data_IF_104112104205
#
_entry.id   IF_104112104205
#
_cell.length_a   1.000
_cell.length_b   1.000
_cell.length_c   1.000
_cell.angle_alpha   90.00
_cell.angle_beta   90.00
_cell.angle_gamma   90.00
#
_symmetry.space_group_name_H-M   'P 1'
#
loop_
_entity.id
_entity.type
_entity.pdbx_description
1 polymer ?
#
# COMPACT_ATOMS: atom_id res chain seq x y z
N UNK A 1 11.94 -64.58 -34.36
CA UNK A 1 13.67 -64.04 -34.28
C UNK A 1 13.99 -62.67 -33.61
N UNK A 2 13.48 -62.51 -32.34
CA UNK A 2 13.39 -61.38 -31.32
C UNK A 2 14.73 -61.19 -31.58
N UNK A 3 14.95 -59.94 -31.18
CA UNK A 3 16.23 -58.99 -30.89
C UNK A 3 16.63 -59.14 -29.05
N UNK A 4 17.70 -59.84 -29.29
CA UNK A 4 18.21 -59.45 -27.41
C UNK A 4 17.91 -58.24 -27.34
N UNK A 5 17.37 -57.65 -25.92
CA UNK A 5 17.31 -56.60 -25.69
C UNK A 5 18.90 -56.01 -25.12
N UNK A 6 20.12 -55.91 -25.43
CA UNK A 6 21.29 -55.28 -25.24
C UNK A 6 20.98 -54.71 -23.71
N UNK A 7 21.35 -55.63 -22.74
CA UNK A 7 20.93 -54.99 -21.14
C UNK A 7 22.39 -54.10 -21.18
N UNK A 8 21.80 -52.69 -20.50
CA UNK A 8 22.24 -51.27 -20.92
C UNK A 8 24.02 -51.11 -19.80
N UNK A 9 24.51 -51.02 -20.27
CA UNK A 9 25.92 -51.09 -19.88
C UNK A 9 26.30 -50.08 -18.48
N UNK A 10 27.21 -50.44 -17.46
CA UNK A 10 27.48 -49.70 -16.55
C UNK A 10 27.04 -48.30 -16.68
N UNK A 11 27.78 -47.97 -17.53
CA UNK A 11 27.75 -46.14 -18.34
C UNK A 11 26.77 -45.56 -17.91
N UNK A 12 25.80 -46.19 -19.21
CA UNK A 12 24.02 -45.82 -19.01
C UNK A 12 23.45 -45.66 -17.92
N UNK A 13 23.84 -46.47 -16.89
CA UNK A 13 22.94 -46.27 -15.27
C UNK A 13 23.68 -44.71 -14.75
N UNK A 14 24.88 -44.92 -14.82
CA UNK A 14 25.79 -43.73 -14.62
C UNK A 14 25.49 -42.24 -14.78
N UNK A 15 25.29 -42.60 -16.85
CA UNK A 15 24.69 -40.81 -16.79
C UNK A 15 23.48 -40.71 -16.72
N UNK A 16 22.40 -41.90 -16.27
CA UNK A 16 20.93 -41.34 -16.13
C UNK A 16 21.01 -40.81 -14.65
N UNK A 17 21.54 -41.50 -13.87
CA UNK A 17 21.66 -40.58 -12.80
C UNK A 17 22.14 -39.59 -12.70
N UNK A 18 23.17 -39.31 -13.30
CA UNK A 18 23.74 -38.08 -13.25
C UNK A 18 22.82 -36.87 -13.85
N UNK A 19 22.19 -37.56 -15.11
CA UNK A 19 20.99 -36.61 -15.65
C UNK A 19 19.57 -36.61 -14.55
N UNK A 20 19.57 -37.17 -13.90
CA UNK A 20 18.18 -37.20 -12.86
C UNK A 20 19.00 -36.39 -11.73
N UNK A 21 20.33 -36.20 -10.98
CA UNK A 21 20.77 -35.35 -10.15
C UNK A 21 20.80 -33.70 -10.65
N UNK A 22 20.91 -33.58 -12.03
CA UNK A 22 20.81 -32.44 -12.58
C UNK A 22 20.01 -31.78 -12.58
N UNK A 23 18.62 -32.95 -12.89
CA UNK A 23 17.03 -32.19 -13.47
C UNK A 23 16.57 -32.33 -11.72
N UNK A 24 16.47 -32.87 -11.04
CA UNK A 24 16.24 -32.67 -9.38
C UNK A 24 16.84 -31.24 -9.37
N UNK A 25 17.92 -30.59 -9.20
CA UNK A 25 18.99 -29.67 -9.10
C UNK A 25 17.95 -28.60 -9.22
N UNK A 26 17.89 -28.45 -10.70
CA UNK A 26 17.63 -27.44 -11.65
C UNK A 26 16.08 -27.30 -10.84
N UNK A 27 15.26 -28.20 -10.98
CA UNK A 27 14.03 -28.20 -10.38
C UNK A 27 14.11 -27.31 -8.77
N UNK A 28 14.57 -27.46 -7.76
CA UNK A 28 15.01 -26.93 -6.58
C UNK A 28 15.66 -25.45 -6.58
N UNK A 29 16.38 -25.15 -7.94
CA UNK A 29 16.68 -23.72 -8.35
C UNK A 29 15.78 -22.68 -8.45
N UNK A 30 14.63 -23.82 -9.68
CA UNK A 30 13.37 -23.06 -9.64
C UNK A 30 12.53 -22.40 -9.07
N UNK A 31 12.07 -23.87 -8.16
CA UNK A 31 11.55 -23.30 -7.12
C UNK A 31 11.83 -22.56 -6.19
N UNK A 32 12.96 -22.10 -5.76
CA UNK A 32 14.09 -21.61 -5.38
C UNK A 32 13.52 -19.73 -5.14
N UNK A 33 13.46 -19.75 -6.53
CA UNK A 33 13.68 -18.57 -7.24
C UNK A 33 12.01 -17.93 -7.27
N UNK A 34 11.43 -18.60 -7.31
CA UNK A 34 10.05 -18.59 -7.63
C UNK A 34 9.34 -18.70 -6.25
N UNK A 35 10.17 -18.99 -5.06
CA UNK A 35 9.55 -18.36 -3.77
C UNK A 35 10.34 -17.25 -3.36
N UNK A 36 11.01 -16.61 -3.76
CA UNK A 36 12.16 -15.71 -3.45
C UNK A 36 11.08 -14.14 -4.28
N UNK A 37 10.48 -14.11 -5.31
CA UNK A 37 9.65 -13.53 -6.08
C UNK A 37 8.18 -13.50 -5.36
N UNK A 38 7.34 -14.42 -4.76
CA UNK A 38 6.76 -14.48 -3.77
C UNK A 38 6.51 -13.89 -2.61
N UNK A 39 8.20 -13.96 -2.02
CA UNK A 39 8.41 -13.11 -0.96
C UNK A 39 8.48 -11.64 -1.05
N UNK A 40 9.29 -11.46 -2.28
CA UNK A 40 9.22 -9.77 -2.24
C UNK A 40 8.01 -9.18 -2.79
N UNK A 41 7.06 -10.12 -3.40
CA UNK A 41 5.71 -9.30 -3.71
C UNK A 41 5.22 -9.24 -2.09
N UNK A 42 5.01 -10.28 -1.48
CA UNK A 42 4.33 -10.04 -0.13
C UNK A 42 4.78 -8.80 0.31
N UNK A 43 6.65 -8.85 0.63
CA UNK A 43 7.21 -7.72 1.46
C UNK A 43 6.48 -6.62 0.91
N UNK A 44 6.33 -5.87 -0.75
CA UNK A 44 5.56 -4.77 -1.36
C UNK A 44 4.35 -4.39 -1.02
N UNK A 45 3.62 -5.39 -0.84
CA UNK A 45 1.96 -5.11 -0.30
C UNK A 45 1.92 -5.06 1.10
N UNK A 46 2.90 -5.92 2.01
CA UNK A 46 2.83 -5.50 3.26
C UNK A 46 3.26 -3.87 3.55
N UNK A 47 4.35 -3.54 2.86
CA UNK A 47 4.96 -2.31 3.00
C UNK A 47 3.65 -1.03 2.84
N UNK A 48 3.33 -1.78 1.62
CA UNK A 48 2.40 -0.69 1.09
C UNK A 48 0.97 -0.32 1.84
N UNK A 49 0.76 -1.30 2.52
CA UNK A 49 -0.70 -1.48 3.51
C UNK A 49 -0.34 -0.94 4.59
N UNK A 50 1.12 -1.32 5.09
CA UNK A 50 1.35 -0.44 6.20
C UNK A 50 1.61 0.83 6.18
N UNK A 51 2.50 1.18 4.92
CA UNK A 51 2.21 2.58 4.66
C UNK A 51 1.05 3.45 5.12
N UNK A 52 -0.04 2.94 3.98
CA UNK A 52 -1.42 3.03 4.33
C UNK A 52 -2.21 3.41 5.29
N UNK A 53 -2.01 2.59 6.79
CA UNK A 53 -2.13 2.53 7.87
C UNK A 53 -1.56 3.10 9.09
N UNK A 54 -0.36 3.52 8.85
CA UNK A 54 0.67 4.61 9.41
C UNK A 54 -0.12 5.94 8.93
N UNK A 55 -0.34 6.19 7.37
CA UNK A 55 -1.03 7.48 7.12
C UNK A 55 -2.24 7.86 7.71
N UNK A 56 -3.03 7.08 8.18
CA UNK A 56 -4.63 6.86 8.53
C UNK A 56 -4.51 7.33 10.05
N UNK A 57 -3.35 6.40 10.60
CA UNK A 57 -3.08 6.86 12.21
C UNK A 57 -2.32 8.48 11.70
N UNK A 58 -1.32 8.80 11.09
CA UNK A 58 -1.26 10.42 11.41
C UNK A 58 -1.96 11.20 11.34
N UNK A 59 -2.99 11.05 10.37
CA UNK A 59 -3.59 12.06 10.37
C UNK A 59 -4.52 12.36 11.75
N UNK A 60 -4.84 11.22 12.31
CA UNK A 60 -5.78 11.24 13.54
C UNK A 60 -4.79 12.32 14.60
N UNK A 61 -3.50 11.96 14.39
CA UNK A 61 -2.36 12.47 15.57
C UNK A 61 -1.76 13.68 15.29
N UNK A 62 -2.12 13.98 13.86
CA UNK A 62 -0.96 15.69 13.85
C UNK A 62 -1.86 16.89 14.46
N UNK A 63 -3.22 16.99 14.47
CA UNK A 63 -3.70 17.96 15.41
C UNK A 63 -3.06 17.86 16.72
N UNK A 64 -2.59 16.68 17.28
CA UNK A 64 -2.05 16.69 18.76
C UNK A 64 -0.31 16.87 18.49
N UNK A 65 0.08 17.11 17.37
CA UNK A 65 1.35 17.41 16.81
C UNK A 65 1.64 19.27 17.45
N UNK A 66 2.91 19.08 17.91
CA UNK A 66 3.67 20.26 18.00
C UNK A 66 3.39 21.49 17.36
N UNK A 67 3.25 21.62 15.90
CA UNK A 67 3.43 22.55 14.79
C UNK A 67 1.88 22.19 14.31
N UNK A 68 0.96 21.89 14.98
CA UNK A 68 -0.52 22.46 14.44
C UNK A 68 -0.85 23.65 14.86
N UNK A 69 -1.24 24.60 14.12
CA UNK A 69 -1.32 25.89 14.62
C UNK A 69 -2.88 26.38 15.13
N UNK A 70 -3.68 25.25 15.46
CA UNK A 70 -4.79 25.70 15.68
C UNK A 70 -5.03 24.60 17.10
N UNK A 71 -6.18 25.15 18.15
CA UNK A 71 -6.46 24.16 19.23
C UNK A 71 -6.67 22.94 18.90
N UNK A 72 -6.16 21.68 19.49
CA UNK A 72 -6.67 20.09 18.88
C UNK A 72 -8.17 20.10 19.46
N UNK A 73 -8.74 20.75 20.27
CA UNK A 73 -9.62 20.33 20.96
C UNK A 73 -10.76 21.17 19.92
N UNK A 74 -10.82 21.41 18.95
CA UNK A 74 -11.58 22.59 17.95
C UNK A 74 -11.35 21.45 16.70
N UNK A 75 -10.42 20.66 16.23
CA UNK A 75 -10.49 20.00 15.23
C UNK A 75 -11.47 19.12 15.45
N UNK A 76 -12.47 18.72 14.08
CA UNK A 76 -12.96 17.29 13.97
C UNK A 76 -12.87 16.47 12.23
N UNK A 77 -12.30 15.30 12.80
CA UNK A 77 -11.93 14.53 11.63
C UNK A 77 -12.90 13.72 10.94
N UNK A 78 -12.73 13.67 9.83
CA UNK A 78 -13.38 13.42 8.80
C UNK A 78 -13.05 12.16 7.61
N UNK A 79 -12.06 12.05 7.26
CA UNK A 79 -11.52 10.83 6.39
C UNK A 79 -11.37 11.06 5.09
N UNK A 80 -12.55 11.85 4.57
CA UNK A 80 -13.14 11.59 3.16
C UNK A 80 -14.09 12.66 2.58
N UNK A 81 -13.89 13.27 1.76
CA UNK A 81 -13.14 13.54 0.43
C UNK A 81 -11.70 14.34 1.48
N UNK A 82 -11.38 15.23 2.57
CA UNK A 82 -10.88 15.77 3.49
C UNK A 82 -10.58 15.34 4.85
N UNK A 83 -9.11 15.26 5.40
CA UNK A 83 -8.88 14.78 6.49
C UNK A 83 -10.07 15.41 7.83
N UNK A 84 -10.19 16.59 7.55
CA UNK A 84 -10.75 17.19 8.85
C UNK A 84 -11.40 18.66 8.68
N UNK A 85 -12.11 19.50 9.89
CA UNK A 85 -12.28 21.00 9.77
C UNK A 85 -12.16 21.44 11.10
N UNK A 86 -11.39 22.23 11.66
CA UNK A 86 -11.44 22.87 12.62
C UNK A 86 -12.57 23.94 12.48
N UNK A 87 -12.90 24.20 13.72
CA UNK A 87 -14.37 25.28 14.35
C UNK A 87 -13.16 25.85 14.87
N UNK A 88 -12.61 26.91 14.84
CA UNK A 88 -12.45 28.02 15.13
C UNK A 88 -13.16 28.93 16.01
N UNK A 89 -12.63 30.04 16.64
CA UNK A 89 -13.46 31.47 17.11
C UNK A 89 -13.43 31.97 16.26
N UNK A 90 -12.90 32.40 14.75
CA UNK A 90 -12.48 33.08 14.28
C UNK A 90 -12.98 32.66 12.59
N UNK A 91 -12.76 31.59 12.45
CA UNK A 91 -12.89 31.02 10.98
C UNK A 91 -12.92 29.51 10.99
N UNK A 92 -14.02 28.78 10.50
CA UNK A 92 -13.75 27.52 9.76
C UNK A 92 -12.50 27.27 8.80
N UNK A 93 -11.90 26.37 9.20
CA UNK A 93 -10.77 25.45 8.26
C UNK A 93 -10.67 24.24 7.91
N UNK A 94 -10.50 24.30 6.54
CA UNK A 94 -10.83 22.65 5.64
C UNK A 94 -9.13 22.35 5.79
N UNK A 95 -9.31 21.12 6.93
CA UNK A 95 -7.91 20.64 6.74
C UNK A 95 -7.56 19.12 5.94
N UNK A 96 -6.52 19.36 5.36
CA UNK A 96 -5.57 17.51 4.81
C UNK A 96 -4.47 17.98 5.14
N UNK A 97 -4.11 16.78 5.44
CA UNK A 97 -2.81 16.55 5.76
C UNK A 97 -2.02 16.01 5.26
N UNK A 98 -0.73 16.12 4.54
CA UNK A 98 0.31 15.17 3.84
C UNK A 98 1.95 15.01 4.81
N UNK A 99 1.68 13.57 4.57
CA UNK A 99 3.57 13.31 4.76
C UNK A 99 4.28 13.85 3.97
N UNK A 100 5.72 14.59 4.39
CA UNK A 100 6.74 14.58 3.44
C UNK A 100 6.18 15.36 2.00
N UNK A 101 6.84 14.70 1.16
CA UNK A 101 6.14 14.77 -0.56
C UNK A 101 4.83 14.71 -1.20
N UNK A 102 4.37 14.40 -0.26
CA UNK A 102 2.47 13.27 -0.92
C UNK A 102 1.58 14.80 -1.02
N UNK A 103 1.01 15.08 -2.38
CA UNK A 103 0.36 15.91 -3.06
C UNK A 103 -1.05 15.78 -2.94
N UNK A 104 -1.99 16.79 -3.59
CA UNK A 104 -3.24 16.74 -3.12
C UNK A 104 -3.52 16.23 -3.82
N UNK A 105 -4.51 14.90 -4.07
CA UNK A 105 -5.00 14.56 -4.84
C UNK A 105 -6.03 15.37 -5.84
N UNK A 106 -6.81 15.17 -6.90
CA UNK A 106 -7.63 15.74 -7.63
C UNK A 106 -9.31 16.23 -6.95
N UNK A 107 -9.63 15.47 -6.29
CA UNK A 107 -10.89 15.95 -5.55
C UNK A 107 -10.51 16.92 -4.40
N UNK A 108 -9.14 16.81 -3.59
CA UNK A 108 -8.76 17.78 -2.48
C UNK A 108 -8.21 18.71 -3.64
N UNK A 109 -7.73 18.97 -4.58
CA UNK A 109 -7.26 20.14 -5.46
C UNK A 109 -8.76 20.92 -5.37
N UNK A 110 -9.70 20.16 -6.09
CA UNK A 110 -11.00 20.74 -6.41
C UNK A 110 -11.70 21.41 -4.46
N UNK A 111 -11.41 20.41 -3.77
CA UNK A 111 -12.23 21.49 -2.93
C UNK A 111 -11.46 22.44 -1.84
N UNK A 112 -10.20 22.08 -2.17
CA UNK A 112 -9.13 23.62 -1.89
C UNK A 112 -9.84 25.05 -2.96
N UNK A 113 -9.53 24.60 -4.15
CA UNK A 113 -10.62 25.66 -5.05
C UNK A 113 -12.01 26.06 -4.59
N UNK A 114 -12.79 25.30 -3.99
CA UNK A 114 -14.38 25.99 -4.14
C UNK A 114 -13.91 26.43 -2.48
N UNK A 115 -13.18 26.18 -1.76
CA UNK A 115 -12.84 26.73 -0.58
C UNK A 115 -12.12 28.36 -0.10
N UNK A 116 -11.00 28.64 -1.57
CA UNK A 116 -10.40 29.74 -1.81
C UNK A 116 -11.18 30.53 -2.45
N UNK A 117 -12.07 29.93 -3.32
CA UNK A 117 -13.11 30.91 -4.34
C UNK A 117 -14.37 31.22 -3.07
N UNK A 118 -14.05 30.94 -2.49
CA UNK A 118 -15.25 31.51 -1.12
C UNK A 118 -16.77 30.98 -1.58
N UNK A 119 -16.51 29.27 -2.57
CA UNK A 119 -17.72 29.13 -2.93
C UNK A 119 -18.55 27.64 -1.52
N UNK A 120 -18.39 28.47 -0.28
CA UNK A 120 -18.93 27.59 0.78
C UNK A 120 -20.33 28.47 1.74
N UNK A 121 -21.27 27.38 1.60
CA UNK A 121 -22.50 28.06 2.40
C UNK A 121 -23.29 27.41 3.21
N UNK A 122 -23.41 28.14 4.11
CA UNK A 122 -24.72 27.18 5.17
C UNK A 122 -25.79 26.93 4.90
N UNK A 123 -26.65 25.56 4.95
CA UNK A 123 -27.41 24.93 4.66
C UNK A 123 -28.27 24.40 5.86
N UNK A 124 -29.20 24.85 6.33
CA UNK A 124 -30.35 24.75 7.36
C UNK A 124 -31.08 23.64 6.64
N UNK A 125 -31.50 22.58 7.02
CA UNK A 125 -32.62 21.47 6.33
C UNK A 125 -33.64 20.89 7.42
N UNK A 126 -34.83 21.14 7.93
CA UNK A 126 -35.17 20.57 8.62
C UNK A 126 -36.35 19.23 8.11
N UNK A 127 -35.98 17.62 8.51
CA UNK A 127 -37.22 17.30 8.18
C UNK A 127 -38.51 17.28 9.31
N UNK A 128 -39.81 17.10 8.39
CA UNK A 128 -40.50 16.96 9.53
C UNK A 128 -40.94 15.66 9.55
#
# INVERSE_FOLDING_TARGET
MNPKKETPDMFEYVLLAIVAILAIFLIFLYKKSKSLEFRLSELGFRKASQSVKYGKLTEQWIPMSKDFPYNPNDFRFIGSPIDGIVFDDSEIVFCEFKSASAQLNENQKRIKDLVENKKVRWLEFRAD
#
